data_IF_825729369399
#
_entry.id   IF_825729369399
#
_cell.length_a   1.000
_cell.length_b   1.000
_cell.length_c   1.000
_cell.angle_alpha   90.00
_cell.angle_beta   90.00
_cell.angle_gamma   90.00
#
_symmetry.space_group_name_H-M   'P 1'
#
loop_
_entity.id
_entity.type
_entity.pdbx_description
1 polymer ?
#
# COMPACT_ATOMS: atom_id res chain seq x y z
N UNK A 1 22.63 -68.91 1.22
CA UNK A 1 21.19 -68.83 1.10
C UNK A 1 20.82 -67.48 1.54
N UNK A 2 20.43 -66.26 1.25
CA UNK A 2 19.82 -65.02 1.44
C UNK A 2 20.44 -64.44 1.73
N UNK A 3 20.78 -63.30 1.28
CA UNK A 3 21.04 -62.24 1.38
C UNK A 3 19.94 -60.99 2.35
N UNK A 4 20.45 -60.96 2.91
CA UNK A 4 19.88 -59.62 3.94
C UNK A 4 20.09 -58.20 3.36
N UNK A 5 18.72 -57.76 2.67
CA UNK A 5 18.50 -57.12 2.06
C UNK A 5 18.66 -55.64 2.97
N UNK A 6 19.14 -54.61 3.47
CA UNK A 6 19.27 -53.57 4.84
C UNK A 6 18.44 -52.07 3.88
N UNK A 7 16.76 -51.74 4.20
CA UNK A 7 16.58 -50.73 3.41
C UNK A 7 16.96 -49.39 4.24
N UNK A 8 18.08 -49.05 3.92
CA UNK A 8 18.31 -47.88 4.73
C UNK A 8 17.30 -46.47 4.05
N UNK A 9 16.34 -46.20 4.87
CA UNK A 9 14.92 -45.16 4.58
C UNK A 9 15.52 -43.81 5.15
N UNK A 10 15.91 -43.33 4.10
CA UNK A 10 16.40 -41.42 4.48
C UNK A 10 15.26 -40.79 4.76
N UNK A 11 14.88 -40.37 5.40
CA UNK A 11 13.93 -39.47 6.18
C UNK A 11 14.29 -38.17 6.07
N UNK A 12 14.16 -37.86 4.74
CA UNK A 12 14.78 -36.10 4.26
C UNK A 12 13.85 -35.37 5.40
N UNK A 13 13.96 -35.08 6.70
CA UNK A 13 13.00 -33.86 7.08
C UNK A 13 13.01 -32.72 6.45
N UNK A 14 11.95 -32.53 5.60
CA UNK A 14 11.80 -30.77 5.17
C UNK A 14 11.98 -29.88 5.95
N UNK A 15 13.02 -29.35 6.41
CA UNK A 15 12.79 -28.20 7.33
C UNK A 15 11.74 -26.95 6.79
N UNK A 16 10.50 -27.09 7.18
CA UNK A 16 9.20 -26.45 6.76
C UNK A 16 9.65 -24.89 7.20
N UNK A 17 10.62 -24.34 7.34
CA UNK A 17 10.61 -22.33 7.38
C UNK A 17 9.03 -22.18 7.72
N UNK A 18 8.70 -21.75 8.68
CA UNK A 18 7.39 -21.00 9.19
C UNK A 18 7.73 -19.60 8.85
N UNK A 19 7.08 -18.91 7.80
CA UNK A 19 7.76 -17.39 7.33
C UNK A 19 6.85 -16.78 8.66
N UNK A 20 7.64 -15.85 9.09
CA UNK A 20 7.34 -14.80 10.38
C UNK A 20 6.62 -13.73 9.69
N UNK A 21 5.89 -12.67 10.17
CA UNK A 21 5.65 -11.41 9.94
C UNK A 21 6.94 -10.61 9.49
N UNK A 22 8.07 -10.54 10.66
CA UNK A 22 8.90 -9.48 10.48
C UNK A 22 9.81 -9.85 8.62
N UNK A 23 9.73 -11.42 7.81
CA UNK A 23 10.48 -12.11 6.95
C UNK A 23 9.11 -10.99 6.13
N UNK A 24 7.84 -11.26 5.77
CA UNK A 24 7.23 -11.05 5.03
C UNK A 24 7.39 -9.57 4.58
N UNK A 25 7.54 -8.69 5.79
CA UNK A 25 7.41 -6.86 5.85
C UNK A 25 8.73 -6.68 5.22
N UNK A 26 10.27 -7.52 5.49
CA UNK A 26 11.34 -6.94 5.14
C UNK A 26 10.85 -7.44 3.66
N UNK A 27 10.53 -9.08 2.61
CA UNK A 27 10.64 -9.06 1.47
C UNK A 27 9.69 -7.77 1.00
N UNK A 28 8.35 -7.58 1.44
CA UNK A 28 7.40 -6.34 0.94
C UNK A 28 8.93 -5.07 0.27
N UNK A 29 9.31 -4.41 1.87
CA UNK A 29 10.26 -3.51 1.96
C UNK A 29 11.37 -3.45 1.13
N UNK A 30 12.49 -4.41 1.11
CA UNK A 30 13.10 -5.12 -0.37
C UNK A 30 12.71 -4.99 -1.48
N UNK A 31 11.55 -5.78 -2.16
CA UNK A 31 10.71 -5.34 -2.94
C UNK A 31 10.51 -3.86 -3.42
N UNK A 32 10.05 -2.98 -2.35
CA UNK A 32 9.63 -1.73 -2.19
C UNK A 32 11.06 -0.75 -2.84
N UNK A 33 11.79 -1.47 -2.40
CA UNK A 33 13.32 -0.22 -2.72
C UNK A 33 14.07 -0.31 -4.33
N UNK A 34 13.44 -1.67 -4.59
CA UNK A 34 14.23 -2.11 -5.67
C UNK A 34 13.16 -0.76 -6.98
N UNK A 35 11.79 -0.79 -6.51
CA UNK A 35 11.07 0.06 -7.59
C UNK A 35 11.30 1.43 -7.26
N UNK A 36 11.48 2.07 -8.41
CA UNK A 36 11.90 3.39 -9.12
C UNK A 36 10.86 4.33 -9.02
N UNK A 37 9.64 3.74 -9.76
CA UNK A 37 8.25 4.45 -10.83
C UNK A 37 7.63 3.35 -9.96
N UNK A 38 6.38 3.41 -10.24
CA UNK A 38 5.21 2.17 -10.27
C UNK A 38 4.01 2.69 -11.00
N UNK A 39 3.01 2.09 -11.31
CA UNK A 39 1.72 2.44 -12.11
C UNK A 39 0.97 1.28 -11.34
N UNK A 40 -0.14 1.99 -11.28
CA UNK A 40 -1.33 0.24 -10.72
C UNK A 40 -2.03 0.83 -11.15
N UNK A 41 -3.29 -0.25 -11.34
CA UNK A 41 -4.66 0.24 -11.22
C UNK A 41 -5.22 -0.32 -9.69
N UNK A 42 -6.13 0.59 -9.69
CA UNK A 42 -6.42 1.14 -8.08
C UNK A 42 -8.02 0.79 -8.02
N UNK A 43 -8.97 -0.33 -6.90
CA UNK A 43 -10.40 -0.05 -6.90
C UNK A 43 -10.60 -0.11 -5.32
N UNK A 44 -11.69 1.23 -4.95
CA UNK A 44 -11.65 1.05 -3.41
C UNK A 44 -13.12 0.48 -3.14
N UNK A 45 -13.35 -0.66 -2.49
CA UNK A 45 -14.76 -0.76 -1.81
C UNK A 45 -15.48 -0.12 -1.29
N UNK A 46 -16.66 0.68 -1.18
CA UNK A 46 -17.44 1.05 -0.12
C UNK A 46 -18.54 -0.20 0.17
N UNK A 47 -18.55 0.29 1.41
CA UNK A 47 -19.17 -1.66 2.24
C UNK A 47 -20.93 -1.19 1.57
N UNK A 48 -21.20 -0.32 1.13
CA UNK A 48 -22.60 -0.40 0.62
C UNK A 48 -23.30 0.71 -1.06
N UNK A 49 -21.52 1.16 -1.42
CA UNK A 49 -21.89 1.68 -2.43
C UNK A 49 -21.62 0.92 -4.18
N UNK A 50 -21.05 2.08 -4.73
CA UNK A 50 -20.37 1.32 -5.96
C UNK A 50 -19.06 1.56 -5.93
N UNK A 51 -18.48 0.24 -6.43
CA UNK A 51 -16.84 0.38 -6.36
C UNK A 51 -16.45 1.35 -7.35
N UNK A 52 -15.83 2.34 -6.68
CA UNK A 52 -14.69 3.42 -7.40
C UNK A 52 -13.67 2.89 -7.55
N UNK A 53 -13.30 3.56 -8.88
CA UNK A 53 -12.06 3.08 -9.81
C UNK A 53 -11.07 4.06 -9.95
N UNK A 54 -9.76 4.04 -10.38
CA UNK A 54 -8.33 4.60 -10.62
C UNK A 54 -7.00 4.49 -10.51
N UNK A 55 -6.14 5.29 -10.55
CA UNK A 55 -5.10 4.95 -10.98
C UNK A 55 -4.01 5.43 -10.01
N UNK A 56 -2.54 4.84 -9.94
CA UNK A 56 -1.93 5.18 -8.65
C UNK A 56 -0.49 5.25 -9.44
N UNK A 57 0.09 6.26 -8.75
CA UNK A 57 1.05 6.64 -9.83
C UNK A 57 2.65 6.90 -8.83
N UNK A 58 3.52 6.27 -8.61
CA UNK A 58 3.97 6.73 -7.96
C UNK A 58 5.63 6.75 -8.34
N UNK A 59 6.63 7.47 -7.55
CA UNK A 59 7.87 7.57 -7.96
C UNK A 59 8.95 7.78 -7.01
N UNK A 60 9.72 7.24 -6.40
CA UNK A 60 10.83 7.55 -5.24
C UNK A 60 10.56 9.11 -5.16
N UNK A 61 11.11 9.86 -3.92
CA UNK A 61 11.25 11.03 -3.76
C UNK A 61 9.94 11.55 -3.08
N UNK A 62 8.87 10.35 -3.02
CA UNK A 62 7.69 11.12 -2.28
C UNK A 62 6.76 11.74 -3.28
N UNK A 63 6.64 11.02 -4.70
CA UNK A 63 6.16 11.74 -5.86
C UNK A 63 5.02 10.79 -5.93
N UNK A 64 4.02 11.14 -5.93
CA UNK A 64 2.86 10.44 -5.85
C UNK A 64 1.44 11.22 -6.37
N UNK A 65 0.69 10.43 -7.30
CA UNK A 65 -0.43 10.94 -7.97
C UNK A 65 -1.39 9.23 -7.75
N UNK A 66 -2.71 9.98 -7.23
CA UNK A 66 -3.59 9.15 -7.13
C UNK A 66 -4.94 9.70 -8.09
N UNK A 67 -5.41 8.85 -8.76
CA UNK A 67 -6.77 9.68 -9.66
C UNK A 67 -7.70 8.20 -9.29
N UNK A 68 -8.95 8.84 -8.57
CA UNK A 68 -10.27 7.78 -7.97
C UNK A 68 -11.43 8.43 -7.82
N UNK A 69 -12.01 8.37 -9.20
CA UNK A 69 -13.19 8.66 -8.83
C UNK A 69 -13.66 10.23 -9.36
N UNK A 70 -13.84 11.26 -8.82
CA UNK A 70 -13.70 12.61 -8.39
C UNK A 70 -12.53 13.63 -7.86
N UNK A 71 -11.57 12.42 -7.48
CA UNK A 71 -10.43 13.19 -6.42
C UNK A 71 -9.27 13.15 -7.44
N UNK A 72 -8.65 13.72 -7.28
CA UNK A 72 -7.02 14.04 -7.90
C UNK A 72 -6.18 14.22 -6.54
N UNK A 73 -5.47 13.40 -5.98
CA UNK A 73 -4.34 13.80 -4.65
C UNK A 73 -3.10 13.69 -5.78
N UNK A 74 -2.23 14.79 -5.92
CA UNK A 74 -0.98 14.47 -6.31
C UNK A 74 0.21 15.48 -5.07
N UNK A 75 1.58 14.98 -5.06
CA UNK A 75 2.50 15.34 -4.26
C UNK A 75 3.57 15.24 -5.14
N UNK A 76 4.53 15.96 -4.57
CA UNK A 76 5.85 16.44 -5.06
C UNK A 76 7.21 15.98 -4.26
N UNK A 77 6.75 15.20 -2.94
CA UNK A 77 7.44 15.28 -1.88
C UNK A 77 7.61 16.52 -0.80
N UNK A 78 6.86 17.47 -1.63
CA UNK A 78 7.02 18.93 -0.74
C UNK A 78 5.58 19.43 -0.65
N UNK A 79 4.76 19.47 -1.21
CA UNK A 79 3.25 20.11 -1.42
C UNK A 79 2.51 18.66 -1.79
N UNK A 80 1.39 18.66 -1.17
CA UNK A 80 0.44 18.11 -1.51
C UNK A 80 -0.81 19.14 -2.30
N UNK A 81 -1.47 18.46 -3.28
CA UNK A 81 -2.90 19.08 -3.74
C UNK A 81 -3.72 17.58 -3.61
N UNK A 82 -4.68 18.27 -3.10
CA UNK A 82 -5.74 17.00 -3.18
C UNK A 82 -7.06 17.82 -4.07
N UNK A 83 -7.41 17.61 -4.99
CA UNK A 83 -8.27 18.46 -6.02
C UNK A 83 -9.72 17.85 -6.17
N UNK A 84 -10.59 18.09 -6.24
CA UNK A 84 -12.37 17.40 -6.29
C UNK A 84 -12.62 18.09 -7.48
N UNK A 85 -12.67 17.35 -8.53
CA UNK A 85 -13.16 17.95 -9.84
C UNK A 85 -14.67 18.38 -9.74
N UNK A 86 -15.55 17.62 -9.31
CA UNK A 86 -17.44 17.57 -8.93
C UNK A 86 -17.08 19.22 -8.33
N UNK A 87 -16.61 19.27 -7.51
CA UNK A 87 -16.95 20.89 -6.48
C UNK A 87 -15.58 21.86 -6.91
N UNK A 88 -15.05 21.49 -7.82
CA UNK A 88 -14.04 22.23 -8.70
C UNK A 88 -12.56 23.23 -7.30
N UNK A 89 -13.06 22.28 -6.35
CA UNK A 89 -11.75 23.00 -4.96
C UNK A 89 -10.60 22.21 -5.12
N UNK A 90 -9.60 23.07 -4.73
CA UNK A 90 -8.25 21.75 -4.47
C UNK A 90 -7.50 22.93 -2.80
N UNK A 91 -7.51 21.88 -2.92
CA UNK A 91 -6.86 22.04 -0.93
C UNK A 91 -4.85 21.85 -1.31
N UNK A 92 -4.42 22.64 -0.95
CA UNK A 92 -2.94 22.53 -1.07
C UNK A 92 -2.27 22.59 0.24
N UNK A 93 -1.41 21.70 0.79
CA UNK A 93 -0.93 21.44 1.55
C UNK A 93 0.49 21.05 1.63
N UNK A 94 1.06 21.50 3.10
CA UNK A 94 2.99 20.84 3.07
C UNK A 94 2.42 19.37 3.08
N UNK A 95 3.59 18.40 2.24
CA UNK A 95 3.46 17.24 2.68
C UNK A 95 4.36 16.86 3.67
N UNK A 96 3.24 16.02 4.26
CA UNK A 96 4.02 15.35 5.32
C UNK A 96 3.61 13.60 5.13
N UNK A 97 4.28 13.02 5.43
CA UNK A 97 4.20 11.56 4.82
C UNK A 97 3.36 10.49 6.16
N UNK A 98 3.59 11.21 7.17
CA UNK A 98 2.62 10.82 8.41
C UNK A 98 1.22 11.44 8.02
N UNK A 99 0.66 12.66 7.77
CA UNK A 99 -0.66 13.30 7.38
C UNK A 99 -1.36 12.52 6.22
N UNK A 100 -0.40 12.19 5.08
CA UNK A 100 -1.04 12.09 3.72
C UNK A 100 -1.51 10.42 4.21
N UNK A 101 -1.45 9.92 5.33
CA UNK A 101 -1.88 8.54 6.08
C UNK A 101 -1.34 7.17 5.14
N UNK A 102 -2.36 6.56 5.11
CA UNK A 102 -2.11 4.79 4.15
C UNK A 102 -1.91 5.48 2.31
N UNK A 103 -2.12 6.44 1.94
CA UNK A 103 -1.76 7.29 0.85
C UNK A 103 -0.23 7.13 0.37
N UNK A 104 0.42 7.67 1.62
CA UNK A 104 1.91 7.39 1.69
C UNK A 104 1.96 5.91 1.58
N UNK A 105 2.75 5.75 0.21
CA UNK A 105 3.32 4.11 0.20
C UNK A 105 5.24 4.04 1.20
N UNK A 106 5.49 4.89 1.26
CA UNK A 106 6.74 5.02 2.50
C UNK A 106 6.05 4.95 3.36
N UNK A 107 5.13 5.44 4.29
CA UNK A 107 4.48 5.38 5.28
C UNK A 107 3.80 4.02 5.66
N UNK A 108 3.45 3.64 4.60
CA UNK A 108 2.45 2.31 4.87
C UNK A 108 3.09 1.20 4.59
N UNK A 109 4.51 1.16 4.25
CA UNK A 109 5.55 0.08 4.01
C UNK A 109 6.84 0.30 5.25
N UNK A 110 7.12 1.10 5.75
CA UNK A 110 8.41 1.71 6.28
C UNK A 110 7.86 1.99 7.96
N UNK A 111 6.99 3.27 8.07
CA UNK A 111 6.82 3.55 9.66
C UNK A 111 5.94 3.55 9.95
N UNK A 112 4.56 3.11 9.86
CA UNK A 112 3.26 2.55 10.38
C UNK A 112 3.75 1.17 10.71
N UNK A 113 4.55 0.12 10.23
CA UNK A 113 4.96 -1.05 10.78
C UNK A 113 5.62 -1.27 12.25
N UNK A 114 6.83 0.21 12.62
CA UNK A 114 7.39 0.31 13.42
C UNK A 114 6.47 0.99 14.38
N UNK A 115 5.32 1.27 14.26
CA UNK A 115 4.43 1.83 15.96
C UNK A 115 2.78 0.18 15.39
N UNK A 116 3.75 -0.61 15.25
CA UNK A 116 2.91 -1.58 15.16
C UNK A 116 3.31 -3.23 15.83
N UNK A 117 2.07 -3.54 16.38
CA UNK A 117 2.48 -5.08 16.75
C UNK A 117 2.30 -5.80 15.38
N UNK A 118 2.87 -6.96 14.49
CA UNK A 118 2.96 -7.49 13.26
C UNK A 118 1.77 -8.97 13.68
N UNK A 119 1.73 -9.49 12.85
CA UNK A 119 1.56 -10.74 12.49
C UNK A 119 1.11 -11.21 11.55
N UNK A 120 0.89 -12.81 11.32
CA UNK A 120 0.54 -13.51 9.73
C UNK A 120 -1.12 -13.72 10.22
N UNK A 121 -1.72 -13.43 8.92
CA UNK A 121 -2.68 -14.67 8.49
C UNK A 121 -2.64 -15.21 7.11
N UNK A 122 -3.76 -15.75 6.99
CA UNK A 122 -4.05 -16.71 5.61
C UNK A 122 -5.36 -16.10 5.01
N UNK A 123 -5.56 -15.93 3.79
CA UNK A 123 -6.95 -15.73 3.58
C UNK A 123 -6.76 -16.69 2.00
N UNK A 124 -6.85 -17.92 2.23
CA UNK A 124 -7.08 -18.69 0.99
C UNK A 124 -5.52 -18.92 1.10
N UNK A 125 -4.91 -18.56 -0.47
CA UNK A 125 -3.72 -19.51 -0.59
C UNK A 125 -2.80 -17.71 -0.57
N UNK A 126 -3.12 -16.56 -0.04
CA UNK A 126 -1.92 -15.29 0.31
C UNK A 126 -2.08 -15.17 1.65
N UNK A 127 -0.78 -14.78 1.71
CA UNK A 127 -0.41 -14.00 3.02
C UNK A 127 -1.00 -13.09 3.24
N UNK A 128 -1.26 -12.86 4.61
CA UNK A 128 -2.13 -11.35 5.14
C UNK A 128 -0.94 -10.64 5.89
N UNK A 129 -0.32 -9.99 5.91
CA UNK A 129 0.27 -8.96 6.92
C UNK A 129 -0.40 -8.49 7.75
N UNK A 130 -0.87 -8.75 8.78
CA UNK A 130 -1.46 -7.70 10.19
C UNK A 130 -0.89 -7.23 10.93
N UNK A 131 -1.04 -5.25 10.96
CA UNK A 131 -0.12 -4.17 11.42
C UNK A 131 -1.61 -3.75 12.61
N UNK A 132 -1.27 -4.14 13.60
CA UNK A 132 -2.01 -3.40 14.82
C UNK A 132 -1.47 -2.01 15.26
N UNK A 133 -1.72 -1.08 15.79
CA UNK A 133 -1.08 0.19 16.14
C UNK A 133 -0.73 -0.67 17.81
N UNK A 134 0.00 -0.24 18.71
CA UNK A 134 0.29 -0.11 19.83
C UNK A 134 -0.54 0.57 20.35
N UNK A 135 -0.15 1.79 20.16
CA UNK A 135 -1.00 2.97 20.50
C UNK A 135 -2.31 3.06 20.24
N UNK A 136 -3.47 2.95 20.70
CA UNK A 136 -4.89 3.78 20.66
C UNK A 136 -5.04 5.09 20.07
N UNK A 137 -3.94 5.96 20.45
CA UNK A 137 -3.87 7.31 19.63
C UNK A 137 -3.26 7.31 18.46
N UNK A 138 -3.09 6.17 17.58
CA UNK A 138 -2.44 6.06 16.16
C UNK A 138 -4.30 6.21 15.65
N UNK A 139 -4.33 7.56 14.60
CA UNK A 139 -6.05 7.68 13.81
C UNK A 139 -5.81 6.60 12.55
N UNK A 140 -5.35 6.09 12.68
CA UNK A 140 -5.10 5.10 11.43
C UNK A 140 -5.49 3.71 11.55
N UNK A 141 -5.98 3.22 12.68
CA UNK A 141 -6.37 2.05 12.52
C UNK A 141 -5.81 0.46 12.68
N UNK A 142 -6.31 -0.37 12.38
CA UNK A 142 -5.62 -1.89 12.09
C UNK A 142 -5.59 -1.78 10.64
N UNK A 143 -4.36 -2.32 10.19
CA UNK A 143 -4.44 -2.38 8.48
C UNK A 143 -4.14 -3.96 8.53
N UNK A 144 -4.72 -4.18 7.28
CA UNK A 144 -4.13 -6.05 6.61
C UNK A 144 -3.79 -5.49 5.34
N UNK A 145 -2.38 -6.03 4.99
CA UNK A 145 -1.86 -6.68 3.72
C UNK A 145 -2.10 -7.60 3.32
N UNK A 146 -2.76 -7.94 2.41
CA UNK A 146 -2.58 -9.37 1.62
C UNK A 146 -1.16 -8.83 0.24
N UNK A 147 -0.42 -9.77 0.26
CA UNK A 147 0.85 -9.43 -0.38
C UNK A 147 0.77 -10.58 -1.38
N UNK A 148 1.17 -10.15 -2.90
CA UNK A 148 1.43 -11.37 -3.51
C UNK A 148 2.55 -12.11 -3.75
N UNK A 149 2.63 -12.86 -4.94
CA UNK A 149 3.36 -13.81 -5.35
C UNK A 149 5.53 -13.20 -5.36
N UNK A 150 4.73 -11.80 -5.69
CA UNK A 150 6.19 -10.73 -6.00
C UNK A 150 6.07 -9.71 -5.19
N UNK A 151 6.05 -10.39 -3.86
CA UNK A 151 6.25 -9.22 -2.34
C UNK A 151 5.52 -7.57 -2.80
N UNK A 152 4.68 -7.71 -3.71
CA UNK A 152 3.72 -6.46 -3.54
C UNK A 152 1.95 -6.23 -3.04
N UNK A 153 1.86 -5.04 -2.46
CA UNK A 153 0.64 -5.40 -1.78
C UNK A 153 -0.73 -5.78 -3.01
N UNK A 154 -1.89 -6.51 -2.85
CA UNK A 154 -2.24 -6.57 -3.93
C UNK A 154 -3.63 -5.66 -3.15
N UNK A 155 -3.65 -5.61 -1.91
CA UNK A 155 -5.48 -5.18 -0.92
C UNK A 155 -4.40 -5.23 0.28
N UNK A 156 -4.95 -4.01 0.55
CA UNK A 156 -5.13 -2.83 2.01
C UNK A 156 -6.56 -3.02 2.93
N UNK A 157 -6.41 -3.26 3.94
CA UNK A 157 -7.78 -3.11 4.52
C UNK A 157 -7.50 -1.91 5.65
N UNK A 158 -8.26 -1.06 6.23
CA UNK A 158 -7.96 -0.57 6.87
C UNK A 158 -9.05 -0.55 7.70
N UNK A 159 -9.18 -0.90 9.04
CA UNK A 159 -10.15 -0.93 10.10
C UNK A 159 -9.70 0.01 11.34
N UNK A 160 -10.90 0.84 11.30
CA UNK A 160 -10.50 2.34 11.54
C UNK A 160 -12.30 2.63 12.52
N UNK A 161 -12.47 2.77 13.89
CA UNK A 161 -13.46 3.01 14.56
C UNK A 161 -14.37 4.14 14.24
N UNK A 162 -13.28 5.20 14.38
CA UNK A 162 -13.47 6.62 14.04
C UNK A 162 -14.37 7.00 12.28
N UNK A 163 -13.07 6.61 11.46
CA UNK A 163 -13.52 6.49 10.45
C UNK A 163 -14.33 5.71 9.32
N UNK A 164 -14.52 4.38 9.86
CA UNK A 164 -14.54 2.86 9.44
C UNK A 164 -13.74 2.30 8.56
N UNK A 165 -14.38 1.00 7.88
CA UNK A 165 -13.63 0.24 6.95
C UNK A 165 -13.29 0.93 5.75
N UNK A 166 -12.22 0.74 5.15
CA UNK A 166 -11.98 1.31 3.93
C UNK A 166 -10.90 -0.42 2.98
N UNK A 167 -11.10 -0.83 1.88
CA UNK A 167 -10.45 -1.45 1.10
C UNK A 167 -9.99 -1.08 -0.19
N UNK A 168 -9.04 -1.12 -0.31
CA UNK A 168 -8.33 -0.72 -1.88
C UNK A 168 -7.63 -1.88 -2.25
N UNK A 169 -7.79 -2.49 -3.49
CA UNK A 169 -7.13 -3.59 -3.99
C UNK A 169 -6.26 -3.00 -5.10
N UNK A 170 -5.46 -3.33 -5.80
CA UNK A 170 -4.32 -2.97 -6.43
C UNK A 170 -4.25 -3.84 -7.47
N UNK A 171 -3.95 -3.95 -8.82
CA UNK A 171 -3.53 -4.63 -9.93
C UNK A 171 -3.10 -3.94 -10.91
N UNK A 172 -2.74 -4.84 -12.17
CA UNK A 172 -2.36 -4.30 -13.41
C UNK A 172 -0.49 -3.19 -13.18
N UNK A 173 0.28 -3.95 -12.21
CA UNK A 173 1.34 -3.09 -12.06
C UNK A 173 2.39 -3.05 -13.02
N UNK A 174 3.06 -1.80 -13.13
CA UNK A 174 3.52 -1.84 -14.30
C UNK A 174 5.19 -1.01 -13.32
N UNK A 175 6.11 -1.34 -13.63
CA UNK A 175 7.05 -1.01 -12.58
C UNK A 175 8.56 -0.68 -13.15
N UNK A 176 9.20 -0.05 -12.59
CA UNK A 176 10.29 0.78 -13.22
C UNK A 176 10.48 1.08 -14.66
N UNK A 177 9.20 1.58 -15.31
CA UNK A 177 8.63 2.28 -16.58
C UNK A 177 9.20 4.00 -17.06
N UNK A 178 9.60 4.60 -15.93
CA UNK A 178 10.36 5.53 -16.29
C UNK A 178 9.23 6.89 -16.19
N UNK A 179 8.36 6.96 -15.49
CA UNK A 179 6.99 7.71 -15.33
C UNK A 179 7.50 9.24 -15.45
N UNK A 180 6.88 10.02 -16.63
CA UNK A 180 7.44 11.25 -16.71
C UNK A 180 7.32 12.06 -15.24
N UNK A 181 7.57 12.78 -15.16
CA UNK A 181 7.68 14.20 -14.13
C UNK A 181 6.54 15.05 -14.20
N UNK A 182 5.51 15.17 -15.03
CA UNK A 182 4.49 16.13 -15.40
C UNK A 182 3.29 15.26 -14.92
N UNK A 183 3.62 14.04 -14.17
CA UNK A 183 2.10 13.30 -13.64
C UNK A 183 2.13 13.91 -12.04
N UNK A 184 3.15 14.26 -11.68
CA UNK A 184 3.56 14.78 -10.22
C UNK A 184 3.41 16.23 -10.41
N UNK A 185 3.17 16.94 -11.12
CA UNK A 185 3.02 18.11 -11.19
C UNK A 185 1.34 18.60 -11.10
N UNK A 186 0.44 19.43 -10.47
CA UNK A 186 -0.90 19.62 -10.76
C UNK A 186 -0.64 21.06 -10.83
N UNK A 187 -1.51 21.73 -12.31
CA UNK A 187 -1.79 22.77 -12.35
C UNK A 187 -3.27 23.09 -12.20
N UNK A 188 -3.21 24.37 -11.51
CA UNK A 188 -4.84 23.82 -11.22
C UNK A 188 -5.65 24.63 -12.40
N UNK A 189 -6.68 24.05 -12.31
CA UNK A 189 -7.50 23.94 -13.64
C UNK A 189 -8.46 25.64 -13.16
N UNK A 190 -8.96 26.49 -14.13
CA UNK A 190 -9.97 27.33 -14.42
C UNK A 190 -10.87 27.29 -13.55
N UNK A 191 -10.79 28.32 -13.11
CA UNK A 191 -12.38 28.57 -12.10
C UNK A 191 -12.70 27.62 -10.68
N UNK A 192 -10.92 26.80 -10.47
CA UNK A 192 -11.11 26.40 -9.18
C UNK A 192 -11.18 27.18 -7.61
N UNK A 193 -11.82 26.77 -7.24
CA UNK A 193 -11.58 27.27 -5.75
C UNK A 193 -10.09 26.85 -5.02
N UNK A 194 -9.44 27.81 -4.61
CA UNK A 194 -7.94 27.34 -4.11
C UNK A 194 -8.31 27.46 -2.10
N UNK A 195 -7.83 26.33 -1.78
CA UNK A 195 -7.55 26.56 -0.38
C UNK A 195 -6.03 26.56 -0.08
N UNK A 196 -5.37 26.81 0.66
CA UNK A 196 -4.01 27.06 0.84
C UNK A 196 -3.74 26.82 2.04
N UNK A 197 -3.21 26.02 2.74
CA UNK A 197 -2.88 25.57 4.19
C UNK A 197 -1.30 25.36 4.61
N UNK A 198 -0.28 25.84 3.85
CA UNK A 198 1.05 25.69 3.76
C UNK A 198 1.20 26.84 4.62
#
# INVERSE_FOLDING_TARGET
>A
MKIILSLIMLFYSTVSFSQTAESVLKSLQTKFDSITDLKADVTQKNNSRSNLFGKLYFKKENNLRLEFGNQIIVADGKTSWNYNKQDKKVIISDYEENSAGLLSLNYLVYDFPKECDLSLSSEGNKTVLILKPKSKRNNTGDVKLTINKDNLIDKAVIINQASGNMEVSFSNYKLNNNLSESLFTFTVPEGTTIVDLR
#
